data_IF_822085275446
#
_entry.id   IF_822085275446
#
_cell.length_a   1.000
_cell.length_b   1.000
_cell.length_c   1.000
_cell.angle_alpha   90.00
_cell.angle_beta   90.00
_cell.angle_gamma   90.00
#
_symmetry.space_group_name_H-M   'P 1'
#
loop_
_entity.id
_entity.type
_entity.pdbx_description
1 polymer ?
#
# COMPACT_ATOMS: atom_id res chain seq x y z
N UNK A 1 38.92 -2.49 -1.21
CA UNK A 1 37.35 -3.43 -1.43
C UNK A 1 36.72 -2.25 -0.67
N UNK A 2 35.84 -1.85 -1.57
CA UNK A 2 34.84 -1.00 -0.69
C UNK A 2 33.50 -1.88 -0.59
N UNK A 3 33.04 -2.04 0.70
CA UNK A 3 31.74 -2.79 1.23
C UNK A 3 30.59 -2.59 0.44
N UNK A 4 30.80 -3.92 -0.79
CA UNK A 4 29.26 -3.62 -1.35
C UNK A 4 28.21 -3.02 -0.02
N UNK A 5 27.33 -2.08 -1.16
CA UNK A 5 26.25 -1.52 -0.86
C UNK A 5 25.12 -2.62 -1.12
N UNK A 6 24.69 -3.59 0.14
CA UNK A 6 24.06 -4.26 0.27
C UNK A 6 22.45 -3.43 0.09
N UNK A 7 22.29 -3.23 -0.92
CA UNK A 7 21.30 -2.71 -0.85
C UNK A 7 19.91 -3.94 -0.22
N UNK A 8 20.01 -3.31 1.10
CA UNK A 8 18.54 -3.72 2.03
C UNK A 8 17.32 -3.32 1.47
N UNK A 9 16.96 -3.64 0.85
CA UNK A 9 15.50 -3.85 -0.25
C UNK A 9 14.86 -5.22 -0.05
N UNK A 10 14.36 -5.40 1.33
CA UNK A 10 12.96 -5.91 1.60
C UNK A 10 12.32 -5.91 2.87
N UNK A 11 11.38 -5.27 2.87
CA UNK A 11 10.22 -5.66 3.56
C UNK A 11 10.10 -5.29 5.37
N UNK A 12 10.45 -4.65 6.08
CA UNK A 12 10.23 -3.95 7.23
C UNK A 12 9.51 -3.26 7.53
N UNK A 13 9.17 -2.22 6.34
CA UNK A 13 8.54 -0.83 6.45
C UNK A 13 6.91 -0.85 6.21
N UNK A 14 6.39 -0.83 6.98
CA UNK A 14 4.83 -0.54 6.85
C UNK A 14 4.97 0.44 6.29
N UNK A 15 4.19 0.86 5.48
CA UNK A 15 3.60 1.72 4.18
C UNK A 15 2.38 2.59 4.67
N UNK A 16 2.43 3.34 5.53
CA UNK A 16 1.63 4.85 5.73
C UNK A 16 1.37 5.97 4.73
N UNK A 17 -0.22 5.95 4.16
CA UNK A 17 -0.70 6.35 2.95
C UNK A 17 -1.72 7.57 3.69
N UNK A 18 -1.04 9.41 3.66
CA UNK A 18 -2.76 9.97 4.51
C UNK A 18 -3.45 10.07 3.23
N UNK A 19 -4.76 9.59 3.64
CA UNK A 19 -5.69 9.74 2.79
C UNK A 19 -6.75 10.83 3.19
N UNK A 20 -6.94 12.09 2.06
CA UNK A 20 -7.40 12.98 2.65
C UNK A 20 -8.57 13.07 2.69
N UNK A 21 -9.57 12.49 2.82
CA UNK A 21 -10.83 12.37 2.88
C UNK A 21 -11.62 11.47 4.08
N UNK A 22 -10.42 10.90 4.16
CA UNK A 22 -10.58 9.94 5.75
C UNK A 22 -9.81 11.45 6.59
N UNK A 23 -9.01 12.44 6.46
CA UNK A 23 -8.27 12.82 7.19
C UNK A 23 -7.11 12.51 8.15
N UNK A 24 -7.28 10.85 7.47
CA UNK A 24 -5.87 10.10 8.22
C UNK A 24 -4.87 9.56 7.76
N UNK A 25 -4.05 9.05 8.15
CA UNK A 25 -2.66 7.86 7.70
C UNK A 25 -3.12 6.38 7.96
N UNK A 26 -3.36 5.94 7.26
CA UNK A 26 -3.84 5.00 6.29
C UNK A 26 -2.85 3.65 6.31
N UNK A 27 -2.82 2.49 6.93
CA UNK A 27 -1.26 1.30 7.04
C UNK A 27 -2.04 0.67 6.18
N UNK A 28 -0.75 0.05 4.92
CA UNK A 28 -1.17 -1.30 4.21
C UNK A 28 -0.71 -2.09 5.12
N UNK A 29 -1.46 -3.23 6.11
CA UNK A 29 -1.49 -4.03 7.28
C UNK A 29 -0.96 -5.37 6.30
N UNK A 30 -1.46 -5.77 5.11
CA UNK A 30 -1.64 -6.90 4.41
C UNK A 30 -2.23 -7.04 2.70
N UNK A 31 -2.22 -7.94 2.57
CA UNK A 31 -3.06 -7.97 1.57
C UNK A 31 -3.42 -9.96 1.03
N UNK A 32 -4.76 -9.98 0.23
CA UNK A 32 -5.20 -11.39 0.01
C UNK A 32 -6.09 -11.09 -1.39
N UNK A 33 -5.55 -12.42 -2.11
CA UNK A 33 -6.18 -12.74 -3.38
C UNK A 33 -7.48 -13.22 -3.00
N UNK A 34 -8.74 -12.25 -3.88
CA UNK A 34 -9.75 -12.67 -3.84
C UNK A 34 -10.36 -13.33 -5.47
N UNK A 35 -11.40 -14.38 -5.80
CA UNK A 35 -11.70 -14.31 -6.72
C UNK A 35 -13.34 -13.68 -6.62
N UNK A 36 -13.39 -12.83 -7.87
CA UNK A 36 -14.56 -12.24 -8.02
C UNK A 36 -15.17 -12.13 -9.80
N UNK A 37 -16.29 -12.74 -9.90
CA UNK A 37 -16.96 -13.11 -11.55
C UNK A 37 -16.25 -13.93 -12.31
N UNK A 38 -14.89 -14.83 -11.81
CA UNK A 38 -13.80 -15.50 -12.57
C UNK A 38 -12.78 -15.15 -12.61
N UNK A 39 -12.46 -13.95 -12.13
CA UNK A 39 -11.11 -13.03 -12.27
C UNK A 39 -10.46 -13.49 -10.76
N UNK A 40 -9.33 -12.94 -10.89
CA UNK A 40 -8.65 -13.13 -9.65
C UNK A 40 -7.97 -11.28 -8.81
N UNK A 41 -8.18 -11.01 -8.06
CA UNK A 41 -8.18 -9.60 -7.61
C UNK A 41 -7.34 -9.70 -6.62
N UNK A 42 -5.89 -8.95 -6.44
CA UNK A 42 -5.30 -8.69 -5.15
C UNK A 42 -6.17 -6.82 -4.43
N UNK A 43 -6.82 -7.84 -3.16
CA UNK A 43 -7.02 -6.98 -2.06
C UNK A 43 -5.74 -6.35 -1.45
N UNK A 44 -6.23 -5.33 -1.20
CA UNK A 44 -4.33 -4.90 0.14
C UNK A 44 -5.71 -4.15 1.40
N UNK A 45 -5.32 -4.52 2.44
CA UNK A 45 -6.04 -4.82 3.94
C UNK A 45 -5.31 -3.68 4.18
N UNK A 46 -5.87 -2.29 4.36
CA UNK A 46 -5.54 -1.02 5.19
C UNK A 46 -6.24 -0.86 6.40
N UNK A 47 -5.62 -0.16 7.46
CA UNK A 47 -6.25 0.14 8.69
C UNK A 47 -6.21 1.39 9.24
N UNK A 48 -6.90 2.22 9.48
CA UNK A 48 -7.11 3.24 10.03
C UNK A 48 -6.01 4.03 11.26
N UNK A 49 -5.74 4.89 11.77
CA UNK A 49 -4.96 5.00 13.25
C UNK A 49 -5.74 4.83 14.52
N UNK A 50 -7.02 4.36 14.33
CA UNK A 50 -7.97 3.56 15.44
C UNK A 50 -7.66 2.07 15.07
N UNK A 51 -7.06 1.91 14.34
CA UNK A 51 -7.35 -0.08 13.62
C UNK A 51 -8.62 -0.66 13.42
N UNK A 52 -8.97 0.62 12.62
CA UNK A 52 -10.65 0.14 11.82
C UNK A 52 -9.68 -0.39 10.24
N UNK A 53 -10.50 -1.43 9.88
CA UNK A 53 -10.68 -1.64 8.60
C UNK A 53 -11.02 -0.75 7.73
N UNK A 54 -10.11 -0.18 6.51
CA UNK A 54 -10.58 0.89 5.82
C UNK A 54 -10.43 -0.12 4.15
N UNK A 55 -11.28 -0.12 3.28
CA UNK A 55 -11.55 0.24 2.09
C UNK A 55 -10.84 1.59 1.45
N UNK A 56 -9.51 1.62 0.79
CA UNK A 56 -9.17 2.32 -0.40
C UNK A 56 -9.52 1.96 -1.52
N UNK A 57 -10.23 2.84 -2.47
CA UNK A 57 -10.23 3.66 -3.67
C UNK A 57 -9.12 3.44 -3.97
N UNK A 58 -8.69 2.88 -5.49
CA UNK A 58 -7.80 2.62 -6.73
C UNK A 58 -7.08 4.80 -6.85
N UNK A 59 -8.30 5.26 -6.95
CA UNK A 59 -7.90 6.78 -6.87
C UNK A 59 -7.39 7.77 -5.68
N UNK A 60 -7.37 6.80 -4.89
CA UNK A 60 -7.23 7.28 -3.26
C UNK A 60 -5.37 7.10 -3.13
N UNK A 61 -5.05 6.50 -3.86
CA UNK A 61 -3.65 5.81 -4.22
C UNK A 61 -3.01 6.25 -5.21
N UNK A 62 -3.50 6.87 -6.69
CA UNK A 62 -2.99 7.11 -7.36
C UNK A 62 -2.37 8.67 -7.48
N UNK A 63 -2.72 9.33 -6.77
CA UNK A 63 -1.84 10.82 -5.99
C UNK A 63 -0.16 10.21 -5.40
N UNK A 64 -0.03 8.85 -5.22
CA UNK A 64 1.08 8.50 -4.61
C UNK A 64 1.63 7.75 -6.02
N UNK A 65 0.88 7.29 -6.54
CA UNK A 65 1.77 6.31 -8.05
C UNK A 65 2.45 7.36 -8.64
N UNK A 66 1.91 8.43 -8.76
CA UNK A 66 2.07 9.18 -9.79
C UNK A 66 3.32 10.02 -9.06
N UNK A 67 3.56 10.42 -8.04
CA UNK A 67 4.66 10.87 -7.50
C UNK A 67 6.04 10.05 -7.21
N UNK A 68 5.80 8.80 -7.31
CA UNK A 68 6.69 7.69 -7.15
C UNK A 68 7.01 7.30 -8.99
N UNK A 69 6.61 7.48 -9.66
CA UNK A 69 6.92 7.07 -11.19
C UNK A 69 7.14 5.42 -11.26
N UNK A 70 6.01 4.98 -10.56
CA UNK A 70 5.92 3.11 -10.47
C UNK A 70 4.90 3.05 -11.52
N UNK A 71 6.02 2.57 -12.62
CA UNK A 71 5.17 2.24 -13.73
C UNK A 71 4.30 0.76 -13.54
N UNK A 72 2.82 0.93 -13.53
CA UNK A 72 2.15 -0.52 -13.83
C UNK A 72 2.17 -1.03 -15.32
#
# INVERSE_FOLDING_TARGET
>A
MTPDKKALLDKECTASIFIPELNDYVEIVGGKCEQIDGKQYLRIICEDSKGNEVCLNPSDLELYFKRFIVPF
#
